data_IF_053319234815
#
_entry.id   IF_053319234815
#
_cell.length_a   1.000
_cell.length_b   1.000
_cell.length_c   1.000
_cell.angle_alpha   90.00
_cell.angle_beta   90.00
_cell.angle_gamma   90.00
#
_symmetry.space_group_name_H-M   'P 1'
#
loop_
_entity.id
_entity.type
_entity.pdbx_description
1 polymer ?
#
# COMPACT_ATOMS: atom_id res chain seq x y z
N UNK A 1 -13.97 -31.81 -2.59
CA UNK A 1 -13.88 -31.12 -1.54
C UNK A 1 -12.37 -30.17 -1.66
N UNK A 2 -12.93 -29.47 -3.04
CA UNK A 2 -11.76 -28.94 -3.47
C UNK A 2 -11.26 -27.27 -3.12
N UNK A 3 -9.90 -27.27 -2.42
CA UNK A 3 -9.11 -26.14 -1.99
C UNK A 3 -9.23 -24.81 -2.74
N UNK A 4 -9.98 -23.98 -2.90
CA UNK A 4 -9.53 -22.93 -3.41
C UNK A 4 -8.54 -22.18 -3.23
N UNK A 5 -7.19 -22.28 -4.64
CA UNK A 5 -6.32 -21.26 -4.48
C UNK A 5 -6.45 -20.03 -4.44
N UNK A 6 -6.61 -19.47 -2.86
CA UNK A 6 -6.82 -18.22 -1.96
C UNK A 6 -5.18 -17.07 -2.97
N UNK A 7 -5.39 -16.30 -4.11
CA UNK A 7 -4.61 -15.84 -4.48
C UNK A 7 -3.99 -14.65 -3.84
N UNK A 8 -2.70 -14.82 -2.54
CA UNK A 8 -2.37 -14.10 -1.75
C UNK A 8 -1.80 -13.07 -2.41
N UNK A 9 -2.56 -11.82 -2.29
CA UNK A 9 -1.61 -10.38 -2.70
C UNK A 9 -0.63 -9.87 -1.43
N UNK A 10 0.70 -10.58 -2.08
CA UNK A 10 1.95 -9.72 -1.05
C UNK A 10 1.65 -8.67 -1.02
N UNK A 11 1.50 -7.56 -0.37
CA UNK A 11 1.45 -5.84 0.10
C UNK A 11 2.25 -5.53 0.37
N UNK A 12 3.13 -6.39 1.68
CA UNK A 12 4.59 -5.48 1.69
C UNK A 12 5.46 -6.57 3.15
N UNK A 13 6.31 -6.20 2.27
CA UNK A 13 7.79 -6.98 3.41
C UNK A 13 8.75 -5.74 4.23
N UNK A 14 8.60 -5.54 4.97
CA UNK A 14 9.78 -5.05 5.72
C UNK A 14 10.95 -5.74 6.57
N UNK A 15 12.24 -5.74 6.59
CA UNK A 15 12.93 -6.20 7.37
C UNK A 15 14.40 -5.36 7.63
N UNK A 16 14.44 -4.96 8.74
CA UNK A 16 15.36 -4.79 9.67
C UNK A 16 16.89 -5.26 9.83
N UNK A 17 17.96 -4.88 9.92
CA UNK A 17 19.15 -5.54 10.52
C UNK A 17 19.45 -4.86 11.94
N UNK A 18 19.14 -5.91 13.07
CA UNK A 18 19.71 -5.28 14.46
C UNK A 18 21.02 -6.43 15.03
N UNK A 19 21.74 -5.54 15.89
CA UNK A 19 22.69 -6.49 16.42
C UNK A 19 22.39 -8.13 17.11
N UNK A 20 21.06 -8.88 17.06
CA UNK A 20 20.57 -9.73 17.96
C UNK A 20 19.93 -10.81 16.52
N UNK A 21 20.34 -10.38 15.30
CA UNK A 21 19.82 -10.90 14.19
C UNK A 21 18.89 -10.55 13.28
N UNK A 22 17.74 -10.69 12.47
CA UNK A 22 16.83 -10.23 11.13
C UNK A 22 15.67 -9.95 12.18
N UNK A 23 14.93 -8.97 11.86
CA UNK A 23 13.56 -8.64 11.99
C UNK A 23 13.01 -8.35 11.10
N UNK A 24 11.74 -9.00 11.11
CA UNK A 24 11.09 -9.17 9.64
C UNK A 24 9.56 -8.92 9.99
N UNK A 25 8.58 -8.48 8.96
CA UNK A 25 7.17 -8.47 8.97
C UNK A 25 6.85 -8.89 7.62
N UNK A 26 5.66 -9.44 7.19
CA UNK A 26 5.60 -9.90 6.31
C UNK A 26 3.87 -10.11 6.51
N UNK A 27 3.22 -9.10 5.52
CA UNK A 27 1.88 -8.98 5.63
C UNK A 27 0.86 -9.33 4.32
N UNK A 28 0.05 -9.57 4.22
CA UNK A 28 -1.29 -9.87 3.45
C UNK A 28 -2.72 -9.32 3.88
N UNK A 29 -3.51 -8.95 2.84
CA UNK A 29 -5.12 -8.44 2.65
C UNK A 29 -5.82 -9.28 1.88
N UNK A 30 -6.57 -9.87 2.16
CA UNK A 30 -7.73 -10.52 1.54
C UNK A 30 -9.20 -9.82 2.42
N UNK A 31 -10.12 -9.19 1.33
CA UNK A 31 -10.59 -8.08 1.57
C UNK A 31 -10.78 -7.07 2.74
N UNK A 32 -11.56 -7.59 3.97
CA UNK A 32 -10.98 -6.83 5.31
C UNK A 32 -10.32 -7.37 6.27
N UNK A 33 -9.42 -8.48 5.90
CA UNK A 33 -8.86 -9.64 6.48
C UNK A 33 -7.28 -9.48 6.38
N UNK A 34 -6.41 -9.05 7.22
CA UNK A 34 -4.98 -8.75 7.34
C UNK A 34 -4.34 -9.97 7.63
N UNK A 35 -3.92 -10.81 7.15
CA UNK A 35 -2.81 -11.87 7.60
C UNK A 35 -1.50 -11.11 7.77
N UNK A 36 -0.89 -11.54 8.99
CA UNK A 36 0.46 -10.63 9.46
C UNK A 36 1.47 -12.00 10.16
N UNK A 37 2.41 -11.63 9.56
CA UNK A 37 3.74 -12.84 10.00
C UNK A 37 4.79 -11.52 10.14
N UNK A 38 5.34 -11.98 11.28
CA UNK A 38 6.10 -11.41 12.25
C UNK A 38 7.41 -12.10 12.92
N UNK A 39 9.04 -11.39 12.60
CA UNK A 39 9.98 -12.41 13.36
C UNK A 39 10.42 -11.45 13.88
N UNK A 40 10.15 -12.08 15.37
CA UNK A 40 10.96 -11.21 16.59
C UNK A 40 12.39 -11.72 16.70
N UNK A 41 13.59 -10.68 16.40
CA UNK A 41 14.98 -11.22 16.54
C UNK A 41 15.41 -12.18 18.40
N UNK A 42 15.62 -12.85 18.66
CA UNK A 42 16.36 -13.86 19.99
C UNK A 42 17.00 -12.48 20.88
N UNK A 43 16.38 -12.24 22.35
CA UNK A 43 16.70 -11.34 23.32
C UNK A 43 16.41 -10.44 22.80
N UNK A 44 15.28 -9.95 22.53
CA UNK A 44 14.01 -8.59 22.15
C UNK A 44 13.07 -8.96 21.95
N UNK A 45 12.18 -7.70 22.30
CA UNK A 45 10.65 -7.54 22.10
C UNK A 45 10.40 -6.77 21.65
N UNK A 46 9.25 -6.76 20.94
CA UNK A 46 8.50 -6.31 19.67
C UNK A 46 7.11 -5.26 20.83
N UNK A 47 6.71 -4.23 20.29
CA UNK A 47 5.38 -3.54 20.36
C UNK A 47 4.42 -4.03 19.29
N UNK A 48 3.61 -4.73 19.30
CA UNK A 48 2.62 -4.71 18.16
C UNK A 48 1.38 -4.12 18.15
N UNK A 49 0.69 -3.07 17.45
CA UNK A 49 -0.46 -2.68 16.82
C UNK A 49 -0.87 -3.17 15.52
N UNK A 50 -2.25 -3.51 16.29
CA UNK A 50 -3.09 -4.35 15.35
C UNK A 50 -3.77 -3.29 14.32
N UNK A 51 -4.06 -3.40 13.14
CA UNK A 51 -5.35 -2.35 12.84
C UNK A 51 -6.81 -2.61 13.00
N UNK A 52 -7.16 -3.71 13.83
CA UNK A 52 -8.31 -4.07 14.62
C UNK A 52 -8.51 -3.00 15.50
N UNK A 53 -8.41 -2.12 15.64
CA UNK A 53 -8.11 -1.03 16.87
C UNK A 53 -8.12 -1.58 18.06
N UNK A 54 -7.61 -2.67 18.43
CA UNK A 54 -6.84 -3.12 19.61
C UNK A 54 -6.04 -2.27 19.87
N UNK A 55 -5.61 -2.19 21.02
CA UNK A 55 -4.67 -1.55 21.98
C UNK A 55 -3.53 -2.45 22.11
N UNK A 56 -2.61 -1.73 21.63
CA UNK A 56 -1.06 -2.51 21.26
C UNK A 56 -0.13 -3.07 22.70
N UNK A 57 0.14 -4.35 21.90
CA UNK A 57 0.43 -5.07 22.76
C UNK A 57 1.92 -6.02 22.63
N UNK A 58 3.07 -6.05 23.86
CA UNK A 58 4.29 -6.53 23.49
C UNK A 58 4.62 -7.85 23.82
N UNK A 59 5.21 -8.60 22.53
CA UNK A 59 4.97 -9.81 22.23
C UNK A 59 7.07 -10.35 22.48
N UNK A 60 7.39 -11.54 22.84
CA UNK A 60 8.53 -11.91 22.87
C UNK A 60 9.52 -11.93 21.60
N UNK A 61 10.90 -12.66 21.60
CA UNK A 61 11.56 -13.23 20.42
C UNK A 61 10.40 -14.30 20.04
N UNK A 62 10.34 -14.67 18.67
CA UNK A 62 9.96 -15.74 17.81
C UNK A 62 9.04 -15.35 16.95
N UNK A 63 8.75 -16.36 16.10
CA UNK A 63 7.94 -16.09 14.57
C UNK A 63 7.03 -15.94 15.55
N UNK A 64 5.98 -14.75 15.44
CA UNK A 64 4.33 -14.62 15.72
C UNK A 64 3.64 -14.40 14.18
N UNK A 65 1.81 -15.21 14.38
CA UNK A 65 1.30 -14.77 13.38
C UNK A 65 -0.07 -14.02 13.49
N UNK A 66 -0.42 -13.18 12.94
CA UNK A 66 -1.83 -12.91 13.79
C UNK A 66 -2.97 -12.64 12.45
N UNK A 67 -4.11 -12.53 12.45
CA UNK A 67 -5.40 -12.42 11.69
C UNK A 67 -5.80 -11.40 12.20
N UNK A 68 -5.82 -10.12 11.85
CA UNK A 68 -6.41 -8.56 12.45
C UNK A 68 -7.74 -8.63 10.79
N UNK A 69 -8.99 -8.39 11.83
CA UNK A 69 -10.18 -7.51 10.50
C UNK A 69 -9.27 -5.65 10.84
N UNK A 70 -9.41 -5.63 9.31
CA UNK A 70 -9.03 -3.90 9.22
C UNK A 70 -10.10 -3.02 9.84
N UNK A 71 -10.65 -2.59 10.99
CA UNK A 71 -11.59 -1.94 11.77
C UNK A 71 -11.88 -0.44 11.22
N UNK A 72 -10.46 0.01 10.95
CA UNK A 72 -10.65 1.31 10.43
C UNK A 72 -11.11 1.50 8.79
N UNK A 73 -11.38 0.38 8.35
CA UNK A 73 -12.35 0.52 6.80
C UNK A 73 -13.83 0.36 6.88
N UNK A 74 -14.31 1.47 8.58
CA UNK A 74 -15.72 1.70 8.51
C UNK A 74 -15.98 2.63 8.04
N UNK A 75 -16.13 2.75 6.96
CA UNK A 75 -16.68 2.97 5.49
C UNK A 75 -15.79 4.90 5.51
N UNK A 76 -14.80 4.35 4.41
CA UNK A 76 -14.49 5.49 4.26
C UNK A 76 -15.34 5.20 2.63
N UNK A 77 -16.27 6.18 2.72
CA UNK A 77 -16.97 6.27 1.35
C UNK A 77 -15.53 6.57 0.33
N UNK A 78 -15.39 5.45 -0.60
CA UNK A 78 -14.29 5.58 -1.63
C UNK A 78 -14.50 7.05 -2.26
N UNK A 79 -14.23 7.89 -2.27
CA UNK A 79 -14.36 9.14 -3.13
C UNK A 79 -13.37 9.07 -4.22
N UNK A 80 -14.27 9.59 -5.72
CA UNK A 80 -14.21 9.50 -6.49
C UNK A 80 -12.29 10.04 -6.87
N UNK A 81 -11.16 9.21 -7.15
CA UNK A 81 -10.07 9.93 -7.11
C UNK A 81 -9.84 10.65 -8.89
N UNK A 82 -9.79 12.01 -8.62
CA UNK A 82 -9.51 12.64 -9.93
C UNK A 82 -7.88 13.01 -9.63
N UNK A 83 -7.31 12.54 -10.65
CA UNK A 83 -5.58 13.01 -11.47
C UNK A 83 -5.19 14.50 -10.91
N UNK A 84 -6.28 15.40 -11.01
CA UNK A 84 -6.26 16.84 -10.46
C UNK A 84 -5.63 17.07 -9.16
N UNK A 85 -6.33 15.98 -8.14
CA UNK A 85 -6.76 16.50 -7.12
C UNK A 85 -6.23 15.88 -6.26
N UNK A 86 -6.00 14.37 -6.38
CA UNK A 86 -5.73 13.46 -5.79
C UNK A 86 -4.11 13.27 -5.15
N UNK A 87 -4.03 13.55 -3.54
CA UNK A 87 -2.92 13.25 -2.67
C UNK A 87 -1.89 11.95 -3.06
N UNK A 88 -0.94 12.29 -2.63
CA UNK A 88 -0.17 11.07 -2.95
C UNK A 88 -0.31 10.27 -1.76
N UNK A 89 -0.11 10.77 -0.39
CA UNK A 89 -1.30 9.99 0.44
C UNK A 89 -2.31 9.15 -0.27
N UNK A 90 -3.33 9.85 -0.52
CA UNK A 90 -4.22 8.62 -0.81
C UNK A 90 -4.20 8.21 -2.10
N UNK A 91 -3.33 8.37 -2.61
CA UNK A 91 -2.74 7.61 -4.22
C UNK A 91 -1.98 6.01 -3.54
N UNK A 92 -0.93 6.45 -2.51
CA UNK A 92 -0.26 4.68 -1.88
C UNK A 92 -1.24 4.49 -0.99
N UNK A 93 -2.76 4.88 -0.37
CA UNK A 93 -3.50 4.06 0.18
C UNK A 93 -4.47 3.26 -0.14
N UNK A 94 -4.75 4.01 -1.65
CA UNK A 94 -5.03 2.72 -2.75
C UNK A 94 -4.54 2.15 -3.50
N UNK A 95 -4.09 1.00 -3.02
CA UNK A 95 -3.36 -0.01 -3.91
C UNK A 95 -3.56 -0.28 -5.25
N UNK A 96 -5.05 -0.51 -5.58
CA UNK A 96 -5.57 -0.63 -7.15
C UNK A 96 -4.86 0.64 -8.08
N UNK A 97 -5.69 2.11 -7.35
CA UNK A 97 -5.41 3.64 -8.30
C UNK A 97 -3.98 3.38 -8.19
N UNK A 98 -3.16 2.99 -7.19
CA UNK A 98 -1.65 3.14 -7.22
C UNK A 98 -0.69 2.37 -8.28
N UNK A 99 -1.16 1.21 -7.99
CA UNK A 99 -0.42 0.23 -9.60
C UNK A 99 -1.31 0.84 -10.69
N UNK A 100 -2.55 1.06 -10.73
CA UNK A 100 -2.77 1.31 -12.03
C UNK A 100 -1.69 3.02 -12.68
N UNK A 101 -1.62 3.71 -11.97
CA UNK A 101 -0.93 5.13 -12.05
C UNK A 101 0.22 4.30 -12.78
N UNK A 102 0.96 3.46 -11.86
CA UNK A 102 2.68 3.23 -12.16
C UNK A 102 2.46 2.57 -13.60
N UNK A 103 1.44 1.27 -13.43
CA UNK A 103 1.39 0.63 -14.88
C UNK A 103 1.50 1.43 -16.00
N UNK A 104 0.41 2.89 -15.94
CA UNK A 104 0.35 3.49 -17.22
C UNK A 104 1.54 4.70 -17.42
N UNK A 105 1.89 4.57 -16.66
CA UNK A 105 3.59 5.70 -16.85
C UNK A 105 4.18 4.61 -16.74
N UNK A 106 4.89 3.47 -16.36
CA UNK A 106 5.67 2.83 -16.81
C UNK A 106 5.09 2.32 -18.51
N UNK A 107 4.49 2.28 -19.07
CA UNK A 107 4.02 1.94 -20.76
C UNK A 107 4.38 2.84 -21.38
N UNK A 108 4.34 4.31 -20.49
CA UNK A 108 4.87 4.99 -21.91
C UNK A 108 6.59 5.86 -21.60
N UNK A 109 6.87 5.56 -20.12
CA UNK A 109 8.03 6.05 -19.60
C UNK A 109 8.13 5.38 -18.68
N UNK A 110 9.27 4.49 -18.85
CA UNK A 110 9.89 3.25 -17.35
C UNK A 110 10.69 4.03 -16.40
N UNK A 111 11.12 5.17 -16.93
CA UNK A 111 12.66 5.62 -16.16
C UNK A 111 11.61 6.83 -15.10
N UNK A 112 10.21 7.67 -15.71
CA UNK A 112 9.81 8.56 -15.02
C UNK A 112 9.00 7.30 -13.99
N UNK A 113 8.65 6.23 -14.05
CA UNK A 113 7.90 5.67 -13.13
C UNK A 113 8.68 4.57 -12.13
N UNK A 114 9.86 4.93 -12.47
CA UNK A 114 11.15 4.39 -11.27
C UNK A 114 11.56 5.82 -10.31
N UNK A 115 11.08 6.95 -11.10
CA UNK A 115 11.77 8.13 -9.94
C UNK A 115 10.48 8.08 -9.55
N UNK A 116 9.10 8.04 -10.16
CA UNK A 116 8.12 8.52 -8.70
C UNK A 116 7.95 7.53 -8.02
N UNK A 117 8.28 6.29 -8.02
CA UNK A 117 8.16 5.34 -6.87
C UNK A 117 9.51 5.20 -5.54
N UNK A 118 10.44 5.49 -6.04
CA UNK A 118 11.61 5.76 -5.64
C UNK A 118 12.10 7.13 -5.05
N UNK A 119 11.55 8.51 -4.97
CA UNK A 119 11.99 9.97 -4.85
C UNK A 119 10.68 10.45 -4.91
N UNK A 120 9.32 9.90 -4.45
CA UNK A 120 8.34 10.16 -3.87
C UNK A 120 8.26 10.38 -2.44
N UNK A 121 8.21 11.54 -1.80
CA UNK A 121 7.70 11.84 -0.61
C UNK A 121 6.01 11.57 -0.38
N UNK A 122 5.50 10.25 0.10
CA UNK A 122 4.13 9.83 -0.16
C UNK A 122 3.41 10.95 1.76
N UNK A 123 2.96 11.78 0.91
CA UNK A 123 2.40 12.99 1.83
C UNK A 123 1.02 13.84 1.77
N UNK A 124 0.37 13.73 2.58
CA UNK A 124 -1.00 14.50 2.25
C UNK A 124 -1.07 15.44 1.85
N UNK A 125 0.06 16.67 1.77
CA UNK A 125 -0.14 17.53 1.51
C UNK A 125 0.71 18.00 -0.19
N UNK A 126 0.71 16.70 -0.87
CA UNK A 126 0.96 16.87 -1.98
C UNK A 126 0.18 15.67 -2.92
N UNK A 127 0.20 16.44 -3.92
CA UNK A 127 -0.70 16.28 -5.42
C UNK A 127 0.30 15.19 -6.17
N UNK A 128 -0.41 14.24 -6.97
CA UNK A 128 0.70 13.66 -7.88
C UNK A 128 1.45 14.21 -9.21
N UNK A 129 0.87 15.41 -8.79
CA UNK A 129 1.60 15.99 -10.45
C UNK A 129 2.84 17.60 -10.19
N UNK A 130 2.43 17.51 -8.89
CA UNK A 130 3.14 18.53 -8.15
C UNK A 130 4.45 17.70 -7.88
N UNK A 131 4.53 16.40 -7.77
CA UNK A 131 6.08 15.40 -7.01
C UNK A 131 6.91 15.60 -8.45
N UNK A 132 6.39 15.61 -9.46
CA UNK A 132 7.36 15.51 -10.81
C UNK A 132 7.60 16.92 -11.08
N UNK A 133 9.14 17.22 -11.46
CA UNK A 133 9.52 18.60 -11.81
C UNK A 133 8.69 18.98 -13.07
N UNK A 134 8.45 18.02 -14.13
CA UNK A 134 7.50 18.22 -15.63
C UNK A 134 7.08 16.11 -15.81
N UNK A 135 5.68 16.48 -15.90
CA UNK A 135 5.02 15.73 -16.48
C UNK A 135 4.50 15.64 -17.41
N UNK A 136 4.92 15.30 -19.03
CA UNK A 136 4.65 15.50 -20.13
C UNK A 136 2.74 15.56 -20.52
N UNK A 137 2.83 16.40 -20.87
CA UNK A 137 1.04 15.80 -21.20
C UNK A 137 0.45 14.96 -21.85
N UNK A 138 0.71 14.43 -22.48
CA UNK A 138 0.30 12.59 -22.90
C UNK A 138 0.25 11.92 -21.62
N UNK A 139 1.15 12.00 -20.66
CA UNK A 139 1.41 11.06 -19.16
C UNK A 139 0.26 11.29 -18.58
N UNK A 140 0.09 12.33 -17.82
CA UNK A 140 -0.89 13.49 -17.53
C UNK A 140 -2.22 13.36 -17.72
N UNK A 141 -2.49 12.86 -19.08
CA UNK A 141 -3.57 12.37 -20.27
C UNK A 141 -4.08 11.27 -20.02
N UNK A 142 -3.15 10.47 -19.88
CA UNK A 142 -3.28 8.66 -20.36
C UNK A 142 -3.39 8.52 -18.43
N UNK A 143 -3.28 8.56 -17.46
CA UNK A 143 -3.59 8.55 -16.08
C UNK A 143 -4.95 9.58 -15.17
N UNK A 144 -4.93 10.28 -16.06
CA UNK A 144 -6.44 10.92 -15.69
C UNK A 144 -7.70 10.20 -15.78
N UNK A 145 -7.56 9.34 -17.23
CA UNK A 145 -8.70 8.70 -18.09
C UNK A 145 -8.47 7.34 -17.48
N UNK A 146 -6.96 6.40 -17.22
CA UNK A 146 -6.88 5.38 -16.18
C UNK A 146 -7.99 5.71 -14.67
N UNK A 147 -7.85 6.75 -14.37
CA UNK A 147 -8.35 6.85 -13.00
C UNK A 147 -9.72 6.99 -13.30
N UNK A 148 -10.41 7.89 -14.00
CA UNK A 148 -11.40 8.04 -14.36
C UNK A 148 -12.18 6.39 -14.68
N UNK A 149 -11.23 5.68 -15.17
CA UNK A 149 -12.17 4.44 -15.87
C UNK A 149 -12.19 3.79 -14.64
N UNK A 150 -10.88 3.81 -13.56
CA UNK A 150 -11.26 3.19 -12.13
C UNK A 150 -12.39 3.64 -11.22
N UNK A 151 -12.70 4.74 -11.59
CA UNK A 151 -13.73 5.05 -10.73
C UNK A 151 -15.25 5.05 -10.89
N UNK A 152 -15.24 4.82 -13.00
CA UNK A 152 -16.43 4.19 -13.27
C UNK A 152 -16.61 2.89 -12.97
N UNK A 153 -15.42 2.08 -13.15
CA UNK A 153 -15.40 0.31 -12.81
C UNK A 153 -15.95 0.05 -11.58
N UNK A 154 -15.80 0.91 -10.06
CA UNK A 154 -15.79 1.39 -8.91
C UNK A 154 -17.28 1.43 -8.76
N UNK A 155 -18.38 2.14 -9.84
CA UNK A 155 -19.55 2.91 -9.62
C UNK A 155 -19.09 4.01 -8.46
N UNK A 156 -18.67 5.10 -8.40
CA UNK A 156 -18.14 5.98 -8.14
C UNK A 156 -18.19 7.49 -9.26
#
# INVERSE_FOLDING_TARGET
NRAEAVEWHRLGTHTARHPYGRAAVEWWRDGDQITIDATVPPNTTAVVQLPDGSAAFQVGSGSHRWIATDSLVQRVQVAPIRADEVSLAQLIDDFEAFRMVVDVIRGLDSGLADLLVRSTAWVPNRRLFDSVARIPDPVAQAVAGALEELNAVRGI
#
